data_IF_936199976937
#
_entry.id   IF_936199976937
#
_cell.length_a   1.000
_cell.length_b   1.000
_cell.length_c   1.000
_cell.angle_alpha   90.00
_cell.angle_beta   90.00
_cell.angle_gamma   90.00
#
_symmetry.space_group_name_H-M   'P 1'
#
loop_
_entity.id
_entity.type
_entity.pdbx_description
1 polymer ?
#
# COMPACT_ATOMS: atom_id res chain seq x y z
N UNK A 1 -4.78 24.98 -0.54
CA UNK A 1 -4.03 26.26 0.04
C UNK A 1 -3.16 26.02 1.29
N UNK A 2 -2.05 25.59 1.54
CA UNK A 2 -1.23 25.28 2.67
C UNK A 2 -0.25 25.74 2.85
N UNK A 3 -0.61 26.57 4.43
CA UNK A 3 0.12 27.47 5.07
C UNK A 3 1.01 27.41 6.53
N UNK A 4 1.52 27.77 6.61
CA UNK A 4 3.21 27.47 7.56
C UNK A 4 3.22 28.23 9.16
N UNK A 5 3.63 27.25 10.19
CA UNK A 5 3.51 28.24 11.29
C UNK A 5 4.71 28.73 11.43
N UNK A 6 4.45 29.94 12.13
CA UNK A 6 5.60 30.76 13.14
C UNK A 6 4.26 31.17 14.14
N UNK A 7 5.08 30.70 15.57
CA UNK A 7 4.52 30.64 16.45
C UNK A 7 4.20 28.85 17.36
N UNK A 8 4.86 29.60 18.91
CA UNK A 8 5.29 28.70 19.60
C UNK A 8 4.20 28.38 20.54
N UNK A 9 2.92 27.77 19.74
CA UNK A 9 2.16 26.42 20.28
C UNK A 9 2.35 25.47 19.45
N UNK A 10 2.37 24.33 20.17
CA UNK A 10 2.04 22.82 19.86
C UNK A 10 0.37 22.31 19.89
N UNK A 11 0.27 23.23 19.28
CA UNK A 11 -1.11 22.82 19.16
C UNK A 11 -1.44 22.67 17.25
N UNK A 12 -1.93 21.47 16.74
CA UNK A 12 -2.26 21.44 15.63
C UNK A 12 -3.43 21.91 14.88
N UNK A 13 -2.89 22.85 13.93
CA UNK A 13 -3.51 23.91 13.20
C UNK A 13 -4.98 23.52 11.95
N UNK A 14 -5.76 22.78 13.45
CA UNK A 14 -6.92 22.48 13.11
C UNK A 14 -7.94 22.30 13.84
N UNK A 15 -8.18 23.90 15.40
CA UNK A 15 -8.80 23.54 16.06
C UNK A 15 -9.98 24.16 15.74
N UNK A 16 -11.24 22.92 15.08
CA UNK A 16 -12.46 23.41 15.31
C UNK A 16 -12.98 24.72 16.14
N UNK A 17 -13.59 25.66 15.00
CA UNK A 17 -14.38 26.71 16.32
C UNK A 17 -15.66 25.97 16.25
N UNK A 18 -15.43 25.65 17.10
CA UNK A 18 -17.05 25.00 17.44
C UNK A 18 -16.90 23.51 18.52
N UNK A 19 -16.90 23.82 19.80
CA UNK A 19 -16.38 23.14 20.64
C UNK A 19 -18.03 21.60 20.55
N UNK A 20 -17.77 20.49 20.00
CA UNK A 20 -17.80 19.35 21.11
C UNK A 20 -16.87 18.22 20.49
N UNK A 21 -16.67 17.46 21.18
CA UNK A 21 -15.35 16.93 21.38
C UNK A 21 -15.59 15.81 19.85
N UNK A 22 -15.25 15.95 18.47
CA UNK A 22 -14.70 14.52 17.87
C UNK A 22 -13.61 14.13 18.32
N UNK A 23 -13.96 12.69 18.22
CA UNK A 23 -12.35 11.33 18.55
C UNK A 23 -11.52 11.71 17.56
N UNK A 24 -10.39 11.46 17.90
CA UNK A 24 -9.16 10.82 16.92
C UNK A 24 -9.58 10.70 15.79
N UNK A 25 -10.23 9.15 15.82
CA UNK A 25 -10.70 8.83 14.78
C UNK A 25 -11.58 9.41 13.70
N UNK A 26 -12.48 10.32 14.04
CA UNK A 26 -13.58 10.86 13.53
C UNK A 26 -12.72 12.19 12.25
N UNK A 27 -11.77 12.52 13.20
CA UNK A 27 -10.55 13.44 12.33
C UNK A 27 -9.54 12.92 11.27
N UNK A 28 -9.71 11.24 11.77
CA UNK A 28 -8.90 10.44 11.08
C UNK A 28 -9.91 9.98 9.51
N UNK A 29 -11.03 10.12 9.86
CA UNK A 29 -11.59 9.43 8.36
C UNK A 29 -12.23 10.82 7.84
N UNK A 30 -12.48 11.78 8.39
CA UNK A 30 -12.54 13.65 7.94
C UNK A 30 -11.41 13.58 7.03
N UNK A 31 -9.93 13.27 6.96
CA UNK A 31 -8.83 13.83 6.58
C UNK A 31 -8.93 12.76 5.11
N UNK A 32 -8.98 11.66 5.85
CA UNK A 32 -8.99 10.03 4.97
C UNK A 32 -10.16 10.70 3.36
N UNK A 33 -11.17 10.91 3.61
CA UNK A 33 -12.43 11.40 3.18
C UNK A 33 -12.00 12.17 2.30
N UNK A 34 -11.16 13.54 2.35
CA UNK A 34 -10.58 14.49 1.86
C UNK A 34 -10.19 14.62 0.39
N UNK A 35 -9.25 13.27 0.94
CA UNK A 35 -8.36 12.78 -0.80
C UNK A 35 -8.96 12.21 -1.30
N UNK A 36 -10.46 11.73 -0.85
CA UNK A 36 -11.58 10.81 -2.07
C UNK A 36 -12.17 12.00 -2.80
N UNK A 37 -11.54 12.73 -4.17
CA UNK A 37 -12.18 13.58 -5.08
C UNK A 37 -13.23 12.81 -5.76
N UNK A 38 -13.16 12.06 -5.89
CA UNK A 38 -14.69 10.68 -6.35
C UNK A 38 -15.70 11.16 -6.13
N UNK A 39 -16.70 11.35 -5.80
CA UNK A 39 -17.83 11.53 -5.41
C UNK A 39 -18.97 10.05 -5.77
N UNK A 40 -18.10 9.13 -6.15
CA UNK A 40 -18.75 7.96 -6.78
C UNK A 40 -18.83 7.06 -5.32
N UNK A 41 -19.83 6.30 -4.88
CA UNK A 41 -20.25 5.43 -3.94
C UNK A 41 -19.30 4.59 -3.12
N UNK A 42 -19.40 4.72 -2.02
CA UNK A 42 -18.72 3.95 -0.85
C UNK A 42 -18.51 2.35 -1.45
N UNK A 43 -19.35 1.89 -2.26
CA UNK A 43 -18.90 0.36 -3.20
C UNK A 43 -18.89 0.84 -4.54
N UNK A 44 -17.45 0.54 -4.35
CA UNK A 44 -17.25 0.31 -6.25
C UNK A 44 -17.66 -1.27 -6.54
N UNK A 45 -18.54 -1.70 -7.53
CA UNK A 45 -18.83 -2.78 -7.96
C UNK A 45 -17.94 -4.07 -8.53
N UNK A 46 -16.56 -3.09 -8.72
CA UNK A 46 -15.34 -3.71 -8.76
C UNK A 46 -14.72 -4.27 -7.21
N UNK A 47 -15.25 -3.29 -6.17
CA UNK A 47 -15.03 -3.58 -5.01
C UNK A 47 -15.26 -5.54 -4.20
N UNK A 48 -16.26 -5.71 -5.06
CA UNK A 48 -16.80 -6.97 -4.80
C UNK A 48 -16.55 -7.72 -5.71
N UNK A 49 -16.19 -7.65 -6.62
CA UNK A 49 -15.93 -8.51 -8.04
C UNK A 49 -15.43 -9.95 -7.93
N UNK A 50 -14.42 -9.77 -7.40
CA UNK A 50 -13.57 -11.12 -6.90
C UNK A 50 -14.04 -12.06 -5.77
N UNK A 51 -14.55 -10.93 -5.02
CA UNK A 51 -15.14 -11.59 -3.79
C UNK A 51 -16.96 -12.29 -4.23
N UNK A 52 -17.52 -11.65 -5.27
CA UNK A 52 -18.53 -12.07 -5.63
C UNK A 52 -18.34 -13.41 -6.17
N UNK A 53 -17.51 -13.41 -7.15
CA UNK A 53 -17.10 -14.09 -7.97
C UNK A 53 -16.23 -15.69 -7.25
N UNK A 54 -15.71 -15.75 -5.93
CA UNK A 54 -15.08 -16.01 -5.33
C UNK A 54 -13.93 -16.89 -5.51
N UNK A 55 -13.00 -15.41 -6.44
CA UNK A 55 -11.98 -15.91 -7.38
C UNK A 55 -10.63 -15.82 -6.13
N UNK A 56 -9.88 -17.01 -6.51
CA UNK A 56 -8.64 -17.08 -5.94
C UNK A 56 -7.24 -16.65 -6.79
N UNK A 57 -6.42 -16.32 -6.45
CA UNK A 57 -5.06 -15.97 -7.14
C UNK A 57 -4.05 -16.59 -6.97
N UNK A 58 -3.17 -17.48 -7.54
CA UNK A 58 -2.21 -18.38 -7.77
C UNK A 58 -0.90 -17.37 -8.21
N UNK A 59 0.67 -17.70 -7.71
CA UNK A 59 1.48 -17.69 -8.24
C UNK A 59 1.96 -19.06 -8.84
N UNK A 60 2.43 -18.94 -10.16
CA UNK A 60 2.64 -20.42 -11.10
C UNK A 60 4.40 -20.21 -11.17
N UNK A 61 4.81 -20.90 -10.73
CA UNK A 61 6.07 -20.79 -11.84
C UNK A 61 6.22 -22.20 -12.55
N UNK A 62 6.59 -21.92 -14.14
CA UNK A 62 6.49 -22.77 -15.05
C UNK A 62 7.64 -23.40 -14.99
N UNK A 63 8.97 -23.17 -14.92
CA UNK A 63 10.18 -23.73 -14.77
C UNK A 63 10.36 -24.38 -14.10
N UNK A 64 9.85 -24.51 -12.52
CA UNK A 64 9.82 -25.42 -11.30
C UNK A 64 8.47 -26.35 -11.17
N UNK A 65 7.48 -25.90 -12.22
CA UNK A 65 6.25 -26.52 -11.85
C UNK A 65 5.92 -26.07 -10.15
N UNK A 66 5.61 -25.34 -9.80
CA UNK A 66 5.48 -25.22 -8.66
C UNK A 66 4.05 -23.79 -8.67
N UNK A 67 3.38 -24.05 -7.48
CA UNK A 67 2.13 -23.02 -7.76
C UNK A 67 1.86 -23.23 -6.31
N UNK A 68 1.99 -21.67 -6.10
CA UNK A 68 1.92 -21.16 -4.21
C UNK A 68 0.36 -20.45 -3.83
N UNK A 69 -0.46 -19.78 -3.69
CA UNK A 69 -1.31 -18.91 -2.92
C UNK A 69 -0.48 -17.68 -3.60
N UNK A 70 -1.50 -16.82 -4.14
CA UNK A 70 -0.61 -15.65 -4.68
C UNK A 70 -0.36 -14.67 -3.26
N UNK A 71 0.56 -14.19 -2.26
CA UNK A 71 0.67 -12.95 -1.39
C UNK A 71 1.12 -11.83 -1.82
N UNK A 72 0.55 -10.79 -1.50
CA UNK A 72 1.19 -9.21 -1.55
C UNK A 72 1.97 -8.44 -0.59
N UNK A 73 2.80 -8.15 -0.33
CA UNK A 73 3.31 -7.51 0.80
C UNK A 73 3.21 -5.95 0.52
N UNK A 74 3.29 -5.45 1.71
CA UNK A 74 3.05 -3.81 0.87
C UNK A 74 4.92 -3.23 1.81
N UNK A 75 5.14 -2.36 1.20
CA UNK A 75 6.90 -1.93 1.58
C UNK A 75 6.41 0.29 1.59
N UNK A 76 7.19 0.19 2.53
CA UNK A 76 6.87 1.63 2.59
C UNK A 76 8.24 2.41 2.91
N UNK A 77 8.63 3.43 1.86
CA UNK A 77 9.84 4.07 2.56
C UNK A 77 9.47 4.94 3.29
N UNK A 78 10.46 5.67 4.12
CA UNK A 78 10.41 6.58 5.32
C UNK A 78 11.53 7.45 5.06
N UNK A 79 11.57 8.47 5.36
CA UNK A 79 12.70 8.94 5.94
C UNK A 79 12.40 9.85 7.46
N UNK A 80 12.79 9.48 8.62
CA UNK A 80 12.49 10.26 9.70
C UNK A 80 13.93 11.52 10.12
N UNK A 81 13.24 12.30 9.95
CA UNK A 81 14.24 13.82 10.22
C UNK A 81 14.64 14.06 11.21
N UNK A 82 14.20 13.33 12.66
CA UNK A 82 14.71 13.86 13.78
C UNK A 82 16.02 12.99 14.44
N UNK A 83 15.96 11.28 13.90
CA UNK A 83 16.88 10.77 13.97
C UNK A 83 18.49 10.85 13.21
N UNK A 84 19.24 10.22 14.37
CA UNK A 84 20.88 10.79 14.65
C UNK A 84 21.61 10.73 13.05
N UNK A 85 21.43 9.26 12.63
CA UNK A 85 21.58 8.96 11.28
C UNK A 85 21.36 9.75 10.04
N UNK A 86 19.88 10.23 10.04
CA UNK A 86 19.43 11.43 9.39
C UNK A 86 20.98 12.38 8.83
N UNK A 87 20.66 13.19 10.10
CA UNK A 87 21.94 14.22 10.22
C UNK A 87 23.17 13.73 9.46
N UNK A 88 23.67 12.58 10.24
CA UNK A 88 25.06 12.08 9.68
C UNK A 88 24.85 12.01 8.05
N UNK A 89 23.96 11.39 7.53
CA UNK A 89 23.98 10.92 6.34
C UNK A 89 23.66 12.08 5.17
N UNK A 90 23.09 13.01 5.45
CA UNK A 90 23.47 14.39 5.34
C UNK A 90 24.75 15.08 4.87
N UNK A 91 25.41 14.89 5.83
CA UNK A 91 26.74 15.34 5.98
C UNK A 91 27.81 14.60 5.07
N UNK A 92 27.46 13.11 5.20
CA UNK A 92 28.28 12.63 4.52
C UNK A 92 27.95 12.55 2.80
N UNK A 93 26.85 13.09 2.31
CA UNK A 93 26.48 13.41 1.06
C UNK A 93 26.96 14.88 0.83
N UNK A 94 27.23 15.71 1.58
CA UNK A 94 26.98 16.85 1.69
C UNK A 94 25.34 17.61 0.99
N UNK A 95 24.90 17.05 1.35
CA UNK A 95 23.07 17.87 1.38
C UNK A 95 23.33 18.22 2.29
N UNK A 96 22.84 19.50 2.03
CA UNK A 96 21.91 21.02 3.23
C UNK A 96 20.99 20.14 3.57
N UNK A 97 20.77 20.34 5.17
CA UNK A 97 19.39 20.08 5.66
C UNK A 97 18.49 21.49 5.17
N UNK A 98 17.06 20.76 4.24
CA UNK A 98 16.29 21.93 4.25
C UNK A 98 15.05 21.65 4.53
N UNK A 99 14.78 22.39 6.07
CA UNK A 99 14.06 22.05 6.89
C UNK A 99 11.95 22.35 5.98
N UNK A 100 12.05 22.84 4.76
CA UNK A 100 10.83 22.76 3.72
C UNK A 100 10.76 21.43 3.23
N UNK A 101 11.56 20.71 3.12
CA UNK A 101 11.80 19.07 2.46
C UNK A 101 11.67 18.19 2.89
N UNK A 102 12.37 17.98 4.42
CA UNK A 102 12.56 17.34 5.50
C UNK A 102 11.19 17.87 6.58
N UNK A 103 10.09 18.47 6.29
CA UNK A 103 9.27 18.84 7.46
C UNK A 103 8.76 17.10 7.74
N UNK A 104 8.04 16.40 8.66
CA UNK A 104 7.21 15.65 8.79
C UNK A 104 6.07 16.08 9.13
N UNK A 105 5.16 15.57 8.26
CA UNK A 105 3.73 16.07 9.04
C UNK A 105 2.98 14.76 9.65
N UNK A 106 3.49 13.80 10.31
CA UNK A 106 3.14 12.38 10.69
C UNK A 106 2.48 11.61 9.57
N UNK A 107 3.08 11.61 8.30
CA UNK A 107 2.39 11.33 6.72
C UNK A 107 2.41 9.51 6.80
N UNK A 108 3.36 9.09 7.47
CA UNK A 108 3.63 7.77 7.80
C UNK A 108 2.61 7.43 9.00
N UNK A 109 2.18 7.94 9.76
CA UNK A 109 1.40 7.67 11.16
C UNK A 109 0.11 7.69 10.05
N UNK A 110 0.01 8.30 9.79
CA UNK A 110 -1.74 8.69 8.83
C UNK A 110 -1.39 7.18 7.54
N UNK A 111 -0.89 7.36 6.88
CA UNK A 111 -0.65 5.93 6.30
C UNK A 111 -0.52 4.45 6.78
N UNK A 112 -0.03 4.31 7.47
CA UNK A 112 -0.25 2.90 8.48
C UNK A 112 -1.57 2.80 9.27
N UNK A 113 -1.98 3.81 9.54
CA UNK A 113 -3.26 3.91 10.17
C UNK A 113 -4.15 3.54 8.88
N UNK A 114 -3.80 4.30 7.40
CA UNK A 114 -5.09 3.95 6.78
C UNK A 114 -5.05 2.43 6.35
N UNK A 115 -3.51 2.26 5.79
CA UNK A 115 -3.87 0.57 5.43
C UNK A 115 -4.19 -0.08 6.82
N UNK A 116 -3.71 -0.03 8.03
CA UNK A 116 -4.66 -0.81 8.99
C UNK A 116 -5.98 -1.09 8.73
N UNK A 117 -6.75 0.27 8.59
CA UNK A 117 -8.41 0.34 8.76
C UNK A 117 -8.78 -0.15 7.16
N UNK A 118 -8.20 0.13 5.46
CA UNK A 118 -9.25 -0.22 5.17
C UNK A 118 -8.74 -1.67 4.23
N UNK A 119 -7.51 -2.12 4.55
CA UNK A 119 -6.85 -2.68 3.69
C UNK A 119 -6.55 -4.57 5.20
N UNK A 120 -5.85 -3.91 5.87
CA UNK A 120 -5.73 -5.10 6.96
C UNK A 120 -7.10 -5.53 7.61
N UNK A 121 -7.67 -5.03 8.28
CA UNK A 121 -8.71 -5.03 9.28
C UNK A 121 -9.69 -4.95 8.32
N UNK A 122 -9.78 -4.55 7.19
CA UNK A 122 -11.25 -4.72 6.49
C UNK A 122 -11.95 -5.80 5.90
N UNK A 123 -10.79 -6.95 5.81
CA UNK A 123 -11.25 -7.92 4.75
C UNK A 123 -10.80 -7.77 3.33
N UNK A 124 -10.45 -6.36 3.21
CA UNK A 124 -9.99 -5.69 1.76
C UNK A 124 -9.00 -7.12 1.29
N UNK A 125 -9.25 -7.16 0.04
CA UNK A 125 -7.61 -8.12 -0.62
C UNK A 125 -7.78 -9.62 0.28
N UNK A 126 -8.77 -9.79 0.35
CA UNK A 126 -8.72 -11.54 0.99
C UNK A 126 -9.27 -12.44 -0.01
N UNK A 127 -8.59 -13.70 -0.14
CA UNK A 127 -9.17 -15.09 -0.49
C UNK A 127 -9.68 -15.77 0.34
N UNK A 128 -10.45 -17.07 -0.23
CA UNK A 128 -11.26 -18.11 0.61
C UNK A 128 -10.62 -19.47 0.80
N UNK A 129 -10.26 -19.89 2.01
CA UNK A 129 -9.33 -21.40 1.67
C UNK A 129 -10.90 -22.22 0.89
N UNK A 130 -11.64 -22.20 1.56
CA UNK A 130 -12.27 -23.48 0.56
C UNK A 130 -12.92 -23.52 -1.38
N UNK A 131 -11.98 -22.58 -1.43
CA UNK A 131 -11.76 -22.80 -3.11
C UNK A 131 -11.01 -23.04 -3.77
N UNK A 132 -9.75 -23.25 -2.46
CA UNK A 132 -8.30 -23.68 -2.85
C UNK A 132 -8.49 -25.15 -3.17
N UNK A 133 -9.35 -25.82 -2.51
CA UNK A 133 -9.34 -27.28 -3.21
C UNK A 133 -9.81 -28.08 -4.17
N UNK A 134 -10.30 -27.19 -5.17
CA UNK A 134 -10.45 -27.09 -6.40
C UNK A 134 -9.45 -26.63 -6.98
N UNK A 135 -8.75 -25.37 -6.81
CA UNK A 135 -7.92 -25.17 -7.79
C UNK A 135 -5.83 -26.21 -7.53
N UNK A 136 -5.93 -26.37 -6.13
CA UNK A 136 -5.42 -27.17 -5.86
C UNK A 136 -5.33 -28.61 -6.64
N UNK A 137 -6.67 -29.30 -7.20
CA UNK A 137 -7.30 -30.28 -8.23
C UNK A 137 -6.31 -30.06 -9.25
N UNK A 138 -7.26 -28.59 -9.83
CA UNK A 138 -6.95 -28.36 -11.19
C UNK A 138 -5.19 -28.16 -11.41
N UNK A 139 -4.71 -27.44 -10.71
CA UNK A 139 -3.20 -27.62 -10.94
C UNK A 139 -2.50 -29.14 -10.76
N UNK A 140 -2.69 -29.51 -10.25
CA UNK A 140 -1.62 -31.05 -10.13
C UNK A 140 -2.74 -31.73 -11.58
N UNK A 141 -3.55 -31.60 -12.09
CA UNK A 141 -4.15 -32.26 -13.41
C UNK A 141 -3.37 -31.40 -14.67
N UNK A 142 -2.89 -30.22 -14.09
CA UNK A 142 -2.06 -29.36 -15.31
C UNK A 142 -0.52 -29.84 -14.89
N UNK A 143 -0.20 -30.50 -13.78
CA UNK A 143 0.76 -31.11 -13.60
C UNK A 143 1.92 -30.01 -12.28
N UNK A 144 1.42 -29.31 -12.06
CA UNK A 144 1.93 -28.75 -10.79
C UNK A 144 2.09 -29.27 -9.24
N UNK A 145 3.03 -28.96 -8.69
CA UNK A 145 3.22 -28.75 -7.55
C UNK A 145 2.63 -28.27 -6.21
N UNK A 146 1.82 -28.57 -5.43
CA UNK A 146 1.19 -26.92 -4.47
C UNK A 146 1.69 -26.77 -3.70
N UNK A 147 2.07 -25.81 -2.82
CA UNK A 147 2.37 -25.39 -1.53
C UNK A 147 1.66 -24.63 -0.65
N UNK A 148 0.80 -25.10 0.14
CA UNK A 148 0.17 -24.18 0.79
C UNK A 148 0.93 -23.47 2.02
N UNK A 149 2.29 -23.30 2.39
CA UNK A 149 2.88 -23.61 3.64
C UNK A 149 2.21 -21.62 3.72
N UNK A 150 2.25 -21.07 2.96
CA UNK A 150 2.15 -19.37 2.95
C UNK A 150 0.52 -19.23 3.06
N UNK A 151 -0.18 -20.06 3.03
CA UNK A 151 -2.00 -20.07 3.29
C UNK A 151 -2.63 -19.89 5.02
N UNK A 152 -1.61 -19.40 5.57
CA UNK A 152 -2.20 -18.96 6.81
C UNK A 152 -3.35 -18.45 6.83
N UNK A 153 -4.77 -19.34 7.86
CA UNK A 153 -5.64 -19.46 6.96
C UNK A 153 -6.43 -19.10 8.70
N UNK A 154 -6.99 -17.39 8.69
CA UNK A 154 -7.97 -17.56 10.22
C UNK A 154 -9.45 -17.73 9.62
N UNK A 155 -10.30 -18.73 10.17
CA UNK A 155 -11.23 -18.45 9.47
C UNK A 155 -11.38 -18.97 7.98
N UNK A 156 -10.92 -19.83 7.63
CA UNK A 156 -11.28 -19.85 6.03
C UNK A 156 -11.42 -18.79 5.32
N UNK A 157 -10.32 -17.65 5.77
CA UNK A 157 -9.99 -16.55 5.21
C UNK A 157 -8.42 -16.20 5.32
N UNK A 158 -7.95 -15.89 3.72
CA UNK A 158 -6.35 -16.06 3.87
C UNK A 158 -6.56 -14.27 3.19
N UNK A 159 -5.78 -13.38 3.82
CA UNK A 159 -5.37 -11.87 3.66
C UNK A 159 -4.45 -12.42 2.77
N UNK A 160 -5.12 -11.37 1.41
CA UNK A 160 -3.70 -11.24 0.37
C UNK A 160 -2.69 -10.57 0.91
N UNK A 161 -2.50 -9.61 1.36
CA UNK A 161 -1.29 -8.70 2.04
C UNK A 161 -1.08 -9.92 3.33
N UNK A 162 0.74 -10.08 3.44
CA UNK A 162 1.34 -11.35 4.38
C UNK A 162 1.83 -10.11 5.12
N UNK A 163 3.10 -9.79 4.66
CA UNK A 163 3.67 -8.28 5.87
C UNK A 163 3.38 -6.98 4.79
N UNK A 164 4.21 -5.62 6.06
CA UNK A 164 4.55 -4.54 5.80
C UNK A 164 5.86 -4.50 5.74
N UNK A 165 6.65 -3.89 4.96
CA UNK A 165 8.27 -3.89 5.17
C UNK A 165 8.18 -2.28 5.30
N UNK A 166 8.91 -1.62 6.59
CA UNK A 166 9.13 -0.30 6.76
C UNK A 166 10.57 -0.26 6.41
N UNK A 167 11.23 0.48 5.16
CA UNK A 167 12.34 0.59 4.97
C UNK A 167 13.24 1.93 5.17
N UNK A 168 14.14 1.77 5.59
CA UNK A 168 14.92 3.11 6.60
C UNK A 168 16.24 2.91 6.08
N UNK A 169 16.61 4.00 6.11
CA UNK A 169 18.33 4.26 6.20
C UNK A 169 19.00 3.77 6.88
N UNK A 170 18.22 3.83 8.46
CA UNK A 170 19.72 3.12 9.50
C UNK A 170 18.33 2.58 10.37
N UNK A 171 18.70 1.85 11.41
CA UNK A 171 17.47 1.43 12.79
C UNK A 171 17.27 2.44 13.47
N UNK A 172 17.71 3.37 13.66
CA UNK A 172 17.43 4.65 14.33
C UNK A 172 16.78 5.50 13.92
N UNK A 173 16.27 5.09 12.27
CA UNK A 173 15.11 5.79 11.44
C UNK A 173 13.49 5.22 12.51
N UNK A 174 13.58 4.12 12.59
CA UNK A 174 12.32 4.04 12.90
C UNK A 174 12.08 5.39 14.28
N UNK A 175 10.44 5.81 14.00
CA UNK A 175 9.71 6.58 14.99
C UNK A 175 9.75 5.91 16.31
N UNK A 176 10.11 6.71 17.29
CA UNK A 176 9.76 6.44 18.84
C UNK A 176 8.45 6.14 19.24
N UNK A 177 7.64 6.50 18.10
CA UNK A 177 5.93 6.61 18.46
C UNK A 177 4.99 5.51 17.63
N UNK A 178 5.81 4.70 17.16
CA UNK A 178 6.04 3.43 16.11
C UNK A 178 6.23 2.21 16.82
N UNK A 179 5.35 1.36 17.49
CA UNK A 179 5.28 0.34 18.33
C UNK A 179 5.15 -0.80 17.64
N UNK A 180 6.45 -1.40 16.50
CA UNK A 180 6.50 -2.50 16.06
C UNK A 180 5.65 -3.72 16.55
N UNK A 181 5.89 -4.12 17.76
CA UNK A 181 5.60 -5.30 18.11
C UNK A 181 3.98 -5.23 18.39
N UNK A 182 3.07 -4.38 18.44
CA UNK A 182 1.80 -3.84 18.32
C UNK A 182 1.35 -4.21 16.90
N UNK A 183 2.57 -4.00 15.74
CA UNK A 183 2.47 -4.62 14.13
C UNK A 183 2.61 -5.39 14.11
N UNK A 184 2.25 -6.88 14.20
CA UNK A 184 3.02 -8.24 14.01
C UNK A 184 3.66 -8.87 12.49
N UNK A 185 2.74 -7.89 11.72
CA UNK A 185 2.75 -7.82 9.86
C UNK A 185 4.13 -7.21 9.62
N UNK A 186 4.28 -6.02 10.92
CA UNK A 186 5.86 -5.15 10.20
C UNK A 186 6.69 -5.60 10.74
N UNK A 187 7.59 -5.42 9.31
CA UNK A 187 8.96 -5.82 9.22
C UNK A 187 10.08 -4.66 9.00
N UNK A 188 11.16 -3.74 10.20
CA UNK A 188 11.87 -3.12 10.05
C UNK A 188 13.26 -3.32 8.68
N UNK A 189 13.27 -2.79 7.86
CA UNK A 189 14.44 -3.40 7.01
C UNK A 189 15.17 -1.95 6.41
N UNK A 190 16.43 -2.12 6.75
CA UNK A 190 17.77 -0.96 6.40
C UNK A 190 17.79 -0.88 5.00
N UNK A 191 18.62 0.12 4.15
CA UNK A 191 18.90 -0.03 3.13
C UNK A 191 19.96 -0.79 2.84
N UNK A 192 20.86 -1.30 4.02
CA UNK A 192 22.19 -2.07 4.29
C UNK A 192 21.58 -3.42 3.69
N UNK A 193 20.77 -4.38 3.54
CA UNK A 193 19.95 -5.32 3.86
C UNK A 193 19.18 -5.44 2.60
N UNK A 194 19.28 -4.53 1.93
CA UNK A 194 18.77 -4.72 0.45
C UNK A 194 20.26 -4.40 -0.55
N UNK A 195 21.63 -4.49 -0.53
CA UNK A 195 22.77 -4.36 -0.47
C UNK A 195 23.78 -5.60 -0.31
N UNK A 196 24.23 -5.75 -1.03
CA UNK A 196 25.90 -6.87 -1.11
C UNK A 196 26.56 -5.64 -0.38
N UNK A 197 27.53 -6.16 0.77
CA UNK A 197 28.92 -5.59 1.01
C UNK A 197 29.70 -4.56 0.32
N UNK A 198 29.48 -5.01 -0.87
CA UNK A 198 30.09 -4.46 -1.93
C UNK A 198 29.68 -3.44 -2.44
N UNK A 199 28.59 -3.45 -2.57
CA UNK A 199 27.41 -2.12 -3.56
C UNK A 199 27.57 -1.27 -2.18
N UNK A 200 26.83 -1.96 -0.98
CA UNK A 200 27.00 -0.78 0.12
C UNK A 200 27.68 -0.25 0.40
N UNK A 201 29.08 -0.46 0.17
CA UNK A 201 30.26 0.67 0.48
C UNK A 201 30.24 1.57 -0.68
N UNK A 202 29.58 1.46 -1.58
CA UNK A 202 29.56 2.51 -2.68
C UNK A 202 28.52 3.15 -2.65
N UNK A 203 27.91 2.48 -2.30
CA UNK A 203 26.38 3.41 -2.66
C UNK A 203 25.90 4.07 -1.31
N UNK A 204 26.33 3.46 -0.20
CA UNK A 204 25.20 3.59 1.17
C UNK A 204 26.54 4.94 1.94
N UNK A 205 25.85 5.54 2.52
CA UNK A 205 24.45 6.10 2.66
C UNK A 205 24.01 6.68 1.69
N UNK A 206 23.01 5.90 1.38
CA UNK A 206 21.82 6.79 0.26
C UNK A 206 20.75 8.08 0.48
N UNK A 207 20.63 8.71 0.36
CA UNK A 207 19.24 9.78 0.60
C UNK A 207 18.27 9.77 -1.16
N UNK A 208 18.90 9.08 -2.01
CA UNK A 208 18.06 8.95 -3.28
C UNK A 208 17.39 8.20 -3.78
N UNK A 209 16.02 8.24 -3.65
CA UNK A 209 14.80 7.43 -4.18
C UNK A 209 14.88 6.39 -5.03
N UNK A 210 15.78 6.93 -6.41
CA UNK A 210 15.84 6.15 -7.18
C UNK A 210 16.90 5.04 -7.08
N UNK A 211 17.60 4.79 -6.36
CA UNK A 211 18.65 3.74 -5.98
C UNK A 211 17.99 2.73 -4.96
N UNK A 212 16.72 3.32 -3.99
CA UNK A 212 16.27 2.63 -3.39
C UNK A 212 15.21 2.12 -3.91
N UNK A 213 14.34 2.78 -4.10
CA UNK A 213 13.20 2.26 -5.22
C UNK A 213 13.26 1.38 -6.29
N UNK A 214 14.50 1.28 -6.66
CA UNK A 214 15.16 -0.15 -7.97
C UNK A 214 15.64 -1.43 -7.40
N UNK A 215 15.40 -0.57 -5.94
CA UNK A 215 16.12 -2.37 -4.91
C UNK A 215 15.27 -2.89 -4.06
N UNK A 216 14.12 -2.37 -4.08
CA UNK A 216 12.91 -3.16 -2.78
C UNK A 216 12.89 -4.39 -3.25
N UNK A 217 13.16 -5.15 -4.51
CA UNK A 217 13.00 -6.21 -5.08
C UNK A 217 14.02 -7.15 -4.46
N UNK A 218 15.03 -6.59 -3.64
CA UNK A 218 15.89 -7.08 -3.21
C UNK A 218 15.83 -7.22 -1.63
N UNK A 219 14.81 -7.07 -0.99
CA UNK A 219 14.45 -6.70 0.72
C UNK A 219 14.08 -8.61 0.76
N UNK A 220 14.84 -9.18 1.80
CA UNK A 220 14.94 -10.08 2.24
C UNK A 220 13.57 -10.73 2.51
N UNK A 221 13.39 -11.47 2.15
CA UNK A 221 12.08 -12.23 1.87
C UNK A 221 10.90 -11.70 1.45
N UNK A 222 10.92 -10.68 0.42
CA UNK A 222 9.76 -9.91 -0.02
C UNK A 222 8.87 -11.27 -1.22
N UNK A 223 7.71 -10.61 -1.03
CA UNK A 223 7.02 -12.03 -2.00
C UNK A 223 6.94 -11.20 -3.38
N UNK A 224 7.06 -11.93 -4.68
CA UNK A 224 6.88 -11.49 -6.19
C UNK A 224 6.07 -10.54 -6.31
N UNK A 225 5.37 -10.07 -5.33
CA UNK A 225 3.79 -9.13 -5.75
C UNK A 225 4.11 -8.28 -4.72
N UNK A 226 4.36 -6.78 -4.44
CA UNK A 226 4.70 -5.90 -3.50
C UNK A 226 3.89 -4.53 -3.79
N UNK A 227 3.12 -4.18 -3.00
CA UNK A 227 2.67 -2.64 -2.77
C UNK A 227 3.67 -1.59 -2.66
N UNK A 228 4.17 -1.00 -3.44
CA UNK A 228 4.72 0.40 -3.25
C UNK A 228 3.97 1.29 -2.57
N UNK A 229 4.44 2.02 -1.53
CA UNK A 229 3.97 3.44 -0.86
C UNK A 229 5.21 4.19 -0.23
N UNK A 230 5.32 5.41 -1.36
CA UNK A 230 6.20 6.49 -0.49
C UNK A 230 5.10 7.37 0.37
N UNK A 231 6.43 8.18 1.30
CA UNK A 231 5.96 9.05 2.09
C UNK A 231 4.62 9.83 1.92
N UNK A 232 3.96 10.34 1.37
CA UNK A 232 2.79 10.70 0.76
C UNK A 232 1.25 10.02 0.40
N UNK A 233 1.70 9.26 0.23
CA UNK A 233 0.05 7.86 0.06
C UNK A 233 -0.01 7.35 0.86
N UNK A 234 -1.32 7.65 0.88
CA UNK A 234 -2.38 6.76 1.90
C UNK A 234 -3.60 5.63 1.60
N UNK A 235 -4.53 5.24 1.66
CA UNK A 235 -5.48 4.48 1.41
C UNK A 235 -6.41 5.20 2.11
N UNK A 236 -7.37 5.68 0.64
CA UNK A 236 -8.52 6.37 1.18
C UNK A 236 -9.78 5.63 1.33
N UNK A 237 -9.93 3.99 1.25
CA UNK A 237 -10.99 3.53 0.94
C UNK A 237 -10.49 2.29 1.20
N UNK A 238 -11.48 0.90 1.00
CA UNK A 238 -11.20 -0.36 1.04
C UNK A 238 -10.59 -0.51 -0.23
N UNK A 239 -9.74 -0.82 -0.33
CA UNK A 239 -8.84 -1.96 -1.87
C UNK A 239 -9.46 -2.89 -2.11
N UNK A 240 -9.70 -3.29 -3.57
CA UNK A 240 -9.87 -4.44 -4.49
C UNK A 240 -8.92 -4.48 -5.33
N UNK A 241 -8.83 -5.71 -5.58
CA UNK A 241 -7.95 -6.85 -6.46
C UNK A 241 -8.52 -5.54 -7.89
N UNK A 242 -9.20 -5.08 -8.46
CA UNK A 242 -9.23 -4.75 -9.33
C UNK A 242 -8.59 -2.85 -9.28
N UNK A 243 -8.76 -2.25 -8.40
CA UNK A 243 -8.06 -0.56 -7.93
C UNK A 243 -6.31 -0.89 -8.14
N UNK A 244 -5.87 -2.38 -8.00
CA UNK A 244 -4.88 -2.75 -7.94
C UNK A 244 -3.68 -3.51 -9.54
N UNK A 245 -4.82 -4.19 -10.24
CA UNK A 245 -5.14 -4.56 -11.60
C UNK A 245 -6.10 -4.37 -12.53
N UNK A 246 -6.09 -3.50 -12.61
CA UNK A 246 -6.87 -2.62 -13.47
C UNK A 246 -6.84 -3.73 -15.19
N UNK A 247 -7.79 -4.65 -15.62
CA UNK A 247 -7.97 -5.74 -17.03
C UNK A 247 -7.61 -4.29 -17.72
N UNK A 248 -6.54 -4.44 -18.83
CA UNK A 248 -6.16 -3.48 -19.95
C UNK A 248 -7.68 -3.85 -20.54
N UNK A 249 -8.84 -4.75 -20.80
CA UNK A 249 -9.94 -4.80 -21.30
C UNK A 249 -11.13 -3.81 -20.49
N UNK A 250 -11.71 -3.20 -21.33
CA UNK A 250 -12.76 -2.39 -20.57
C UNK A 250 -13.94 -3.42 -20.81
N UNK A 251 -14.44 -3.89 -19.08
CA UNK A 251 -15.20 -4.62 -19.54
C UNK A 251 -16.73 -4.63 -20.11
N UNK A 252 -17.14 -5.52 -21.28
CA UNK A 252 -18.17 -5.12 -21.46
C UNK A 252 -18.99 -5.40 -20.79
N UNK A 253 -19.75 -4.15 -20.68
CA UNK A 253 -20.95 -4.03 -19.78
C UNK A 253 -22.12 -4.29 -20.65
N UNK A 254 -22.68 -5.64 -20.52
CA UNK A 254 -23.95 -5.76 -21.21
C UNK A 254 -25.27 -5.37 -20.74
N UNK A 255 -25.52 -3.79 -21.84
CA UNK A 255 -26.52 -3.79 -21.55
C UNK A 255 -27.30 -3.42 -19.93
N UNK A 256 -27.41 -1.92 -19.53
CA UNK A 256 -28.00 -1.35 -18.56
C UNK A 256 -27.53 -0.13 -18.53
N UNK A 257 -28.78 0.50 -18.93
CA UNK A 257 -29.53 2.16 -18.82
C UNK A 257 -28.60 2.79 -19.88
N UNK A 258 -30.20 2.92 -20.78
CA UNK A 258 -30.18 3.68 -21.60
C UNK A 258 -29.58 5.22 -21.28
N UNK A 259 -28.30 6.20 -21.11
CA UNK A 259 -28.63 7.39 -21.26
C UNK A 259 -27.37 7.94 -22.18
N UNK A 260 -27.42 8.29 -23.79
CA UNK A 260 -26.94 8.72 -24.61
C UNK A 260 -27.26 8.45 -26.11
N UNK A 261 -29.19 8.39 -26.07
CA UNK A 261 -28.89 9.24 -27.30
C UNK A 261 -29.41 11.08 -27.14
N UNK A 262 -28.31 11.63 -27.47
CA UNK A 262 -29.06 13.13 -27.89
C UNK A 262 -28.09 13.58 -28.75
N UNK A 263 -28.34 13.78 -30.51
CA UNK A 263 -27.65 14.80 -31.04
C UNK A 263 -26.60 14.60 -31.90
N UNK A 264 -27.05 13.56 -33.42
CA UNK A 264 -26.97 14.01 -34.58
C UNK A 264 -27.74 13.29 -35.50
N UNK A 265 -28.59 13.18 -35.66
CA UNK A 265 -29.32 13.40 -36.82
C UNK A 265 -29.48 14.92 -37.74
N UNK A 266 -28.54 14.82 -38.62
CA UNK A 266 -29.07 16.45 -39.25
C UNK A 266 -29.66 15.40 -41.20
N UNK A 267 -30.49 15.49 -41.46
CA UNK A 267 -31.55 15.54 -42.01
C UNK A 267 -30.78 15.85 -43.76
N UNK A 268 -30.65 15.07 -44.51
CA UNK A 268 -30.06 15.79 -45.98
C UNK A 268 -31.23 16.08 -46.70
N UNK A 269 -32.05 17.36 -46.72
CA UNK A 269 -32.32 18.26 -48.45
C UNK A 269 -32.64 19.32 -47.69
N UNK A 270 -32.22 19.79 -48.21
CA UNK A 270 -32.10 21.48 -49.08
C UNK A 270 -30.82 22.47 -49.65
#
# INVERSE_FOLDING_TARGET
MLYSPGGAARQFCYSNAAGVGESVDLEFLRVAASYVSSPRQVTSGYYDFFAKHNATLWTVDRATRLATPMRLDVVYTFVNPRSPSFRRHLEARRVPFEHQRFRDWEELRYSLRSLREFVLASGALAQYHHHHAADVRRLGELGYQVDMRDADAVDGVVPLVRRVYLVLSDEDQVPEWLDAEKFPELRVVTHADMFSAEEAAQVLPTLNSNVIESSLHRIPGISRFFLYFNNDMLVGRQLSLFDLLCPLSPLFYERAVGWFQSSSERSPDA
#
